data_IF_146143805175
#
_entry.id   IF_146143805175
#
_cell.length_a   1.000
_cell.length_b   1.000
_cell.length_c   1.000
_cell.angle_alpha   90.00
_cell.angle_beta   90.00
_cell.angle_gamma   90.00
#
_symmetry.space_group_name_H-M   'P 1'
#
loop_
_entity.id
_entity.type
_entity.pdbx_description
1 polymer ?
#
# COMPACT_ATOMS: atom_id res chain seq x y z
N UNK A 1 -13.10 3.91 -13.13
CA UNK A 1 -13.92 3.19 -12.01
C UNK A 1 -13.35 2.11 -11.62
N UNK A 2 -14.17 1.22 -11.01
CA UNK A 2 -13.55 -0.29 -10.24
C UNK A 2 -13.43 -1.17 -12.08
N UNK A 3 -13.09 -1.83 -12.12
CA UNK A 3 -12.75 -2.97 -12.93
C UNK A 3 -13.58 -4.09 -12.57
N UNK A 4 -14.75 -4.83 -13.38
CA UNK A 4 -15.95 -5.39 -13.29
C UNK A 4 -15.65 -6.62 -12.22
N UNK A 5 -14.57 -7.32 -12.09
CA UNK A 5 -14.34 -7.84 -11.24
C UNK A 5 -14.32 -7.72 -10.12
N UNK A 6 -13.69 -6.81 -9.54
CA UNK A 6 -13.11 -5.99 -8.86
C UNK A 6 -14.69 -5.09 -7.94
N UNK A 7 -15.43 -4.90 -8.58
CA UNK A 7 -16.54 -4.43 -8.55
C UNK A 7 -18.05 -5.30 -7.85
N UNK A 8 -17.94 -6.55 -9.00
CA UNK A 8 -18.44 -7.18 -8.05
C UNK A 8 -18.23 -8.16 -7.22
N UNK A 9 -16.78 -7.81 -6.25
CA UNK A 9 -16.68 -8.05 -4.92
C UNK A 9 -17.13 -7.18 -4.23
N UNK A 10 -16.58 -6.18 -4.44
CA UNK A 10 -17.44 -5.26 -3.36
C UNK A 10 -18.42 -4.80 -3.25
N UNK A 11 -19.58 -4.99 -4.32
CA UNK A 11 -20.81 -5.41 -4.39
C UNK A 11 -21.02 -6.25 -3.35
N UNK A 12 -20.89 -7.39 -3.54
CA UNK A 12 -20.96 -8.73 -2.95
C UNK A 12 -20.53 -8.74 -1.35
N UNK A 13 -19.37 -7.77 -1.06
CA UNK A 13 -19.17 -7.72 0.66
C UNK A 13 -20.30 -6.74 0.72
N UNK A 14 -20.99 -5.42 0.43
CA UNK A 14 -21.40 -4.75 0.90
C UNK A 14 -23.08 -5.13 1.13
N UNK A 15 -22.86 -6.37 0.24
CA UNK A 15 -24.70 -7.39 0.42
C UNK A 15 -24.44 -8.19 1.92
N UNK A 16 -23.49 -8.21 2.70
CA UNK A 16 -23.27 -9.22 3.99
C UNK A 16 -23.08 -8.38 4.59
N UNK A 17 -24.20 -8.07 5.46
CA UNK A 17 -24.58 -7.26 6.89
C UNK A 17 -23.47 -7.77 8.18
N UNK A 18 -23.58 -9.20 8.22
CA UNK A 18 -23.03 -9.88 9.43
C UNK A 18 -21.66 -9.88 8.79
N UNK A 19 -20.61 -9.59 9.79
CA UNK A 19 -19.11 -9.78 10.12
C UNK A 19 -18.98 -10.93 10.21
N UNK A 20 -19.25 -11.71 10.78
CA UNK A 20 -19.20 -13.46 11.43
C UNK A 20 -19.30 -14.07 9.63
N UNK A 21 -20.41 -13.36 8.87
CA UNK A 21 -20.65 -14.07 7.44
C UNK A 21 -19.48 -13.52 6.29
N UNK A 22 -19.03 -12.01 6.51
CA UNK A 22 -17.79 -11.60 5.58
C UNK A 22 -16.40 -12.10 5.77
N UNK A 23 -16.44 -12.42 7.43
CA UNK A 23 -15.00 -13.77 7.65
C UNK A 23 -15.18 -14.49 6.42
N UNK A 24 -16.45 -15.66 7.14
CA UNK A 24 -16.63 -17.05 6.42
C UNK A 24 -16.24 -16.81 5.23
N UNK A 25 -17.21 -15.78 4.15
CA UNK A 25 -17.04 -15.53 2.66
C UNK A 25 -15.38 -15.55 2.38
N UNK A 26 -14.35 -14.78 3.35
CA UNK A 26 -13.32 -14.38 3.02
C UNK A 26 -12.32 -15.33 3.15
N UNK A 27 -12.97 -16.37 4.11
CA UNK A 27 -11.77 -17.58 4.32
C UNK A 27 -12.02 -18.85 2.72
N UNK A 28 -13.19 -18.10 2.64
CA UNK A 28 -13.88 -19.16 1.84
C UNK A 28 -13.26 -18.72 0.14
N UNK A 29 -12.38 -17.74 -0.46
CA UNK A 29 -11.59 -16.57 -1.28
C UNK A 29 -10.80 -17.56 -1.04
N UNK A 30 -9.74 -17.27 0.00
CA UNK A 30 -8.51 -18.00 0.57
C UNK A 30 -8.62 -19.72 -0.24
N UNK A 31 -9.30 -20.42 0.49
CA UNK A 31 -9.53 -22.03 0.16
C UNK A 31 -9.14 -22.02 -1.72
N UNK A 32 -10.28 -21.21 -1.97
CA UNK A 32 -10.12 -21.26 -3.42
C UNK A 32 -8.39 -20.43 -4.66
N UNK A 33 -7.96 -19.85 -3.96
CA UNK A 33 -6.71 -19.61 -4.53
C UNK A 33 -6.02 -20.62 -4.84
N UNK A 34 -5.14 -20.62 -6.10
CA UNK A 34 -4.48 -21.40 -6.71
C UNK A 34 -3.47 -21.49 -5.96
N UNK A 35 -2.77 -22.24 -5.65
CA UNK A 35 -1.26 -23.02 -5.27
C UNK A 35 -0.17 -21.95 -5.82
N UNK A 36 0.62 -21.18 -4.84
CA UNK A 36 1.97 -20.58 -5.63
C UNK A 36 3.23 -21.68 -5.63
N UNK A 37 3.84 -21.39 -6.55
CA UNK A 37 4.92 -22.29 -6.57
C UNK A 37 5.79 -21.78 -5.68
N UNK A 38 6.52 -22.57 -4.85
CA UNK A 38 7.26 -23.02 -3.31
C UNK A 38 8.92 -21.50 -4.01
N UNK A 39 9.11 -21.61 -5.73
CA UNK A 39 10.12 -20.76 -6.00
C UNK A 39 9.24 -19.52 -6.42
N UNK A 40 8.32 -19.21 -6.26
CA UNK A 40 7.43 -18.11 -6.08
C UNK A 40 7.60 -17.43 -4.94
N UNK A 41 8.00 -17.81 -3.63
CA UNK A 41 8.27 -17.19 -2.70
C UNK A 41 9.49 -16.67 -2.35
N UNK A 42 10.01 -15.92 -3.18
CA UNK A 42 11.00 -15.06 -3.07
C UNK A 42 10.93 -13.39 -2.06
N UNK A 43 12.04 -12.96 -1.90
CA UNK A 43 11.92 -11.41 -1.08
C UNK A 43 11.31 -10.85 -2.39
N UNK A 44 11.37 -10.31 -3.96
CA UNK A 44 10.95 -10.04 -4.53
C UNK A 44 9.40 -9.93 -4.61
N UNK A 45 9.05 -11.10 -4.61
CA UNK A 45 7.50 -11.27 -4.15
C UNK A 45 6.70 -10.75 -2.79
N UNK A 46 7.47 -10.48 -1.96
CA UNK A 46 7.18 -10.57 -0.59
C UNK A 46 6.58 -9.69 -0.35
N UNK A 47 5.73 -9.14 0.43
CA UNK A 47 4.62 -8.06 0.49
C UNK A 47 5.18 -7.24 2.27
N UNK A 48 6.06 -6.59 1.90
CA UNK A 48 6.84 -5.95 3.37
C UNK A 48 5.10 -5.13 3.92
N UNK A 49 5.69 -5.17 5.89
CA UNK A 49 4.63 -4.38 6.98
C UNK A 49 3.61 -5.55 6.77
N UNK A 50 3.53 -6.56 6.85
CA UNK A 50 3.01 -7.59 6.76
C UNK A 50 3.11 -8.27 8.55
N UNK A 51 2.15 -8.57 9.57
CA UNK A 51 2.32 -9.49 10.11
C UNK A 51 2.31 -10.90 9.87
N UNK A 52 1.46 -10.95 8.74
CA UNK A 52 1.68 -12.63 8.12
C UNK A 52 2.67 -12.66 7.13
N UNK A 53 3.48 -13.78 6.66
CA UNK A 53 4.20 -13.57 5.43
C UNK A 53 2.96 -13.83 4.62
N UNK A 54 3.17 -12.60 3.49
CA UNK A 54 2.17 -12.71 1.96
C UNK A 54 3.44 -12.65 1.05
N UNK A 55 2.82 -13.33 0.09
CA UNK A 55 3.73 -13.18 -1.26
C UNK A 55 2.54 -13.10 -2.59
N UNK A 56 2.74 -11.57 -3.76
CA UNK A 56 2.36 -11.55 -4.75
C UNK A 56 3.21 -11.34 -5.59
N UNK A 57 2.69 -12.20 -7.03
CA UNK A 57 3.63 -12.47 -7.98
C UNK A 57 2.85 -12.18 -9.39
N UNK A 58 3.07 -11.05 -10.21
CA UNK A 58 2.34 -10.34 -11.78
C UNK A 58 2.69 -11.89 -12.94
N UNK A 59 1.25 -12.20 -13.30
CA UNK A 59 1.95 -12.77 -14.77
C UNK A 59 1.05 -12.11 -16.02
N UNK A 60 2.11 -11.99 -16.76
CA UNK A 60 1.50 -10.82 -18.00
C UNK A 60 0.99 -12.12 -19.41
N UNK A 61 -0.46 -11.94 -19.70
CA UNK A 61 -0.78 -12.50 -21.01
C UNK A 61 -1.50 -11.63 -21.61
N UNK A 62 -1.27 -11.87 -22.52
CA UNK A 62 -2.19 -11.04 -23.84
C UNK A 62 -2.14 -9.70 -23.32
N UNK A 63 -1.63 -8.84 -23.05
CA UNK A 63 -1.31 -7.21 -22.35
C UNK A 63 -2.40 -7.20 -21.31
N UNK A 64 -2.59 -8.32 -20.37
CA UNK A 64 -3.27 -7.80 -19.08
C UNK A 64 -2.50 -8.86 -17.98
N UNK A 65 -2.37 -8.66 -16.73
CA UNK A 65 -1.86 -9.20 -15.48
C UNK A 65 -3.20 -9.99 -14.79
N UNK A 66 -2.18 -10.98 -14.63
CA UNK A 66 -2.89 -12.23 -14.14
C UNK A 66 -2.08 -12.58 -12.37
N UNK A 67 -2.51 -12.40 -11.80
CA UNK A 67 -2.01 -12.68 -10.37
C UNK A 67 -1.81 -13.67 -9.64
N UNK A 68 -0.86 -14.33 -9.15
CA UNK A 68 -0.87 -15.39 -8.02
C UNK A 68 -0.14 -15.08 -6.60
N UNK A 69 -1.06 -15.47 -5.30
CA UNK A 69 -0.43 -14.94 -4.01
C UNK A 69 -0.57 -16.09 -3.49
N UNK A 70 0.01 -16.18 -2.07
CA UNK A 70 0.10 -17.24 -0.74
C UNK A 70 0.34 -16.33 0.50
N UNK A 71 -0.20 -17.46 1.58
CA UNK A 71 0.20 -16.91 3.13
C UNK A 71 0.14 -17.56 4.20
N UNK A 72 1.07 -17.71 4.90
CA UNK A 72 0.95 -18.23 5.76
C UNK A 72 -0.64 -18.56 6.77
N UNK A 73 -0.64 -17.14 6.69
CA UNK A 73 -2.37 -17.29 7.62
C UNK A 73 -3.45 -17.18 6.57
N UNK A 74 -4.63 -17.65 7.29
CA UNK A 74 -5.27 -18.71 6.38
C UNK A 74 -6.58 -17.00 5.62
N UNK A 75 -6.59 -16.18 6.95
CA UNK A 75 -6.96 -14.97 6.08
C UNK A 75 -6.59 -13.97 5.62
N UNK A 76 -5.16 -14.02 5.91
CA UNK A 76 -4.35 -13.28 5.07
C UNK A 76 -4.42 -13.79 3.88
N UNK A 77 -4.06 -15.00 3.51
CA UNK A 77 -4.47 -15.40 1.96
C UNK A 77 -5.98 -15.14 1.80
N UNK A 78 -6.75 -14.84 2.65
CA UNK A 78 -8.25 -14.68 1.85
C UNK A 78 -8.30 -13.26 1.16
N UNK A 79 -7.93 -12.32 2.15
CA UNK A 79 -7.73 -11.19 1.84
C UNK A 79 -6.53 -10.83 0.63
N UNK A 80 -5.59 -11.57 0.16
CA UNK A 80 -4.79 -11.93 -1.33
C UNK A 80 -6.03 -12.20 -2.46
N UNK A 81 -6.59 -13.33 -1.77
CA UNK A 81 -7.43 -13.78 -3.25
C UNK A 81 -8.35 -12.70 -3.45
N UNK A 82 -9.42 -11.97 -2.71
CA UNK A 82 -9.74 -10.74 -3.31
C UNK A 82 -9.38 -10.07 -4.58
N UNK A 83 -7.59 -9.60 -4.21
CA UNK A 83 -7.07 -9.02 -4.70
C UNK A 83 -6.73 -10.07 -5.53
N UNK A 84 -6.38 -10.81 -6.02
CA UNK A 84 -5.89 -12.03 -6.85
C UNK A 84 -7.44 -11.54 -7.74
N UNK A 85 -8.66 -12.25 -7.59
CA UNK A 85 -9.92 -12.71 -8.49
C UNK A 85 -10.26 -11.47 -8.76
N UNK A 86 -10.00 -9.67 -8.12
CA UNK A 86 -10.28 -8.68 -8.20
C UNK A 86 -9.72 -8.14 -9.85
N UNK A 87 -8.71 -8.27 -9.63
CA UNK A 87 -7.58 -7.15 -10.23
C UNK A 87 -6.31 -8.13 -11.28
N UNK A 88 -7.02 -9.60 -11.42
CA UNK A 88 -6.44 -10.71 -12.64
C UNK A 88 -7.47 -10.28 -14.06
N UNK A 89 -6.60 -9.97 -15.12
CA UNK A 89 -7.60 -9.90 -16.05
C UNK A 89 -8.05 -8.15 -16.60
N UNK A 90 -7.41 -7.46 -15.64
CA UNK A 90 -6.88 -6.19 -15.89
C UNK A 90 -5.70 -5.61 -16.86
N UNK A 91 -5.72 -4.65 -17.71
CA UNK A 91 -4.20 -4.38 -18.19
C UNK A 91 -4.07 -3.36 -16.83
N UNK A 92 -2.23 -3.40 -17.32
CA UNK A 92 -1.10 -2.78 -16.49
C UNK A 92 -2.08 -0.92 -15.91
N UNK A 93 -2.35 -0.35 -16.34
CA UNK A 93 -3.05 0.75 -16.79
C UNK A 93 -3.65 0.89 -15.89
N UNK A 94 -4.91 -0.09 -15.83
CA UNK A 94 -6.18 -0.14 -14.99
C UNK A 94 -5.37 -0.46 -13.84
N UNK A 95 -4.58 -1.46 -13.69
CA UNK A 95 -4.22 -1.82 -11.85
C UNK A 95 -3.20 -0.38 -11.46
N UNK A 96 -2.53 -0.06 -12.02
CA UNK A 96 -1.84 1.12 -11.92
C UNK A 96 -2.46 2.81 -11.35
N UNK A 97 -3.33 3.01 -11.86
CA UNK A 97 -4.33 4.44 -11.99
C UNK A 97 -5.61 3.80 -11.14
N UNK A 98 -5.87 2.13 -10.31
CA UNK A 98 -6.51 2.29 -9.12
C UNK A 98 -6.07 3.14 -7.95
N UNK A 99 -7.36 3.80 -7.70
CA UNK A 99 -7.02 4.49 -5.86
C UNK A 99 -7.63 3.50 -4.75
N UNK A 100 -7.15 3.56 -3.62
CA UNK A 100 -7.25 2.48 -2.92
C UNK A 100 -8.66 2.81 -2.29
N UNK A 101 -9.21 3.78 -2.09
CA UNK A 101 -10.37 4.19 -1.77
C UNK A 101 -11.49 3.19 -1.41
N UNK A 102 -11.45 2.13 -2.64
CA UNK A 102 -12.25 1.07 -2.29
C UNK A 102 -12.01 0.29 -1.63
N UNK A 103 -11.03 0.05 -1.05
CA UNK A 103 -10.78 -1.31 0.27
C UNK A 103 -11.65 -0.31 1.51
N UNK A 104 -11.46 0.77 1.69
CA UNK A 104 -12.57 1.28 2.60
C UNK A 104 -14.17 1.12 2.15
N UNK A 105 -14.16 1.36 1.27
CA UNK A 105 -15.82 0.85 0.87
C UNK A 105 -16.23 -0.27 0.89
N UNK A 106 -15.38 -1.26 0.51
CA UNK A 106 -15.69 -2.94 0.62
C UNK A 106 -16.42 -3.03 2.26
N UNK A 107 -16.07 -2.80 2.82
CA UNK A 107 -16.85 -2.35 4.22
C UNK A 107 -16.48 -3.70 5.11
N UNK A 108 -14.89 -4.08 4.60
CA UNK A 108 -14.47 -5.43 5.36
C UNK A 108 -13.73 -4.77 6.63
N UNK A 109 -13.21 -3.38 6.70
CA UNK A 109 -12.56 -3.02 7.72
C UNK A 109 -13.19 -3.30 9.31
N UNK A 110 -14.10 -3.37 9.55
CA UNK A 110 -15.11 -3.39 10.87
C UNK A 110 -15.09 -5.11 11.01
N UNK A 111 -14.43 -6.08 10.15
CA UNK A 111 -14.29 -7.20 10.81
C UNK A 111 -13.02 -7.85 10.83
N UNK A 112 -11.73 -6.58 10.83
CA UNK A 112 -10.37 -7.21 10.71
C UNK A 112 -9.78 -6.24 11.60
N UNK A 113 -8.62 -7.08 11.93
CA UNK A 113 -7.88 -5.88 13.31
C UNK A 113 -7.33 -4.70 12.31
N UNK A 114 -6.66 -3.67 13.20
CA UNK A 114 -5.95 -2.82 12.18
C UNK A 114 -4.74 -3.32 11.34
N UNK A 115 -4.23 -4.28 12.33
CA UNK A 115 -2.75 -4.71 11.45
C UNK A 115 -2.98 -5.74 10.03
N UNK A 116 -4.34 -6.24 9.85
CA UNK A 116 -4.76 -6.78 8.67
C UNK A 116 -4.96 -6.15 7.96
N UNK A 117 -6.03 -4.88 7.86
CA UNK A 117 -6.19 -3.93 7.06
C UNK A 117 -5.05 -3.39 6.54
N UNK A 118 -3.75 -2.63 7.20
CA UNK A 118 -2.72 -2.48 6.89
C UNK A 118 -2.12 -3.38 6.03
N UNK A 119 -2.27 -4.53 6.65
CA UNK A 119 -1.41 -5.77 5.70
C UNK A 119 -2.28 -5.93 4.25
N UNK A 120 -3.93 -5.25 3.91
CA UNK A 120 -4.64 -5.75 3.13
C UNK A 120 -4.30 -4.07 1.81
N UNK A 121 -4.14 -3.08 2.42
CA UNK A 121 -3.46 -2.28 2.09
C UNK A 121 -1.50 -2.84 1.20
N UNK A 122 -0.82 -2.97 1.94
CA UNK A 122 0.04 -2.74 1.68
C UNK A 122 0.48 -4.33 0.36
N UNK A 123 -0.75 -4.94 0.54
CA UNK A 123 -0.69 -6.19 -0.51
C UNK A 123 -0.78 -5.72 -2.05
N UNK A 124 -1.74 -4.80 -1.91
CA UNK A 124 -2.61 -3.81 -3.22
C UNK A 124 -1.56 -2.77 -3.48
N UNK A 125 -0.72 -2.10 -2.88
CA UNK A 125 0.34 -1.33 -2.94
C UNK A 125 1.38 -1.39 -3.51
N UNK A 126 2.06 -2.93 -3.20
CA UNK A 126 2.82 -3.87 -3.89
C UNK A 126 2.32 -4.34 -5.48
N UNK A 127 1.06 -4.51 -5.37
CA UNK A 127 0.60 -5.44 -6.77
C UNK A 127 0.44 -3.88 -7.80
N UNK A 128 0.14 -3.01 -7.43
CA UNK A 128 0.41 -1.41 -8.25
C UNK A 128 1.70 -1.15 -8.26
N UNK A 129 2.75 -1.39 -7.62
CA UNK A 129 4.13 -1.20 -7.87
C UNK A 129 4.57 -2.12 -9.11
N UNK A 130 4.12 -3.36 -8.36
CA UNK A 130 4.77 -4.44 -9.35
C UNK A 130 4.26 -4.14 -10.97
N UNK A 131 2.81 -3.66 -11.32
CA UNK A 131 2.38 -3.07 -12.63
C UNK A 131 2.91 -2.39 -13.23
N UNK A 132 3.54 -1.33 -12.64
CA UNK A 132 3.97 0.10 -12.83
C UNK A 132 5.35 -0.59 -13.44
N UNK A 133 6.24 -1.19 -12.63
CA UNK A 133 7.40 -2.20 -13.32
C UNK A 133 7.43 -2.65 -14.69
N UNK A 134 6.19 -3.41 -14.86
CA UNK A 134 6.18 -3.84 -15.46
C UNK A 134 5.42 -3.31 -17.48
N UNK A 135 4.76 -1.96 -16.86
CA UNK A 135 4.79 -1.43 -17.59
C UNK A 135 5.68 -0.46 -18.27
N UNK A 136 7.09 -0.49 -17.44
CA UNK A 136 8.04 0.09 -18.01
C UNK A 136 9.19 -0.39 -18.40
N UNK A 137 8.94 -1.89 -18.37
CA UNK A 137 9.65 -2.79 -18.97
C UNK A 137 9.16 -3.29 -20.26
N UNK A 138 8.17 -3.17 -20.29
CA UNK A 138 7.80 -3.19 -21.99
C UNK A 138 8.59 -2.33 -23.30
N UNK A 139 9.08 -2.76 -23.93
CA UNK A 139 9.52 -1.68 -25.06
C UNK A 139 7.86 -1.28 -25.93
N UNK A 140 8.43 0.10 -26.26
CA UNK A 140 7.34 0.64 -27.23
C UNK A 140 6.91 -0.22 -28.18
N UNK A 141 5.95 -1.52 -28.08
CA UNK A 141 5.64 -1.93 -29.80
C UNK A 141 3.96 -1.57 -29.52
N UNK A 142 3.63 -1.25 -30.60
CA UNK A 142 1.88 -1.20 -31.25
C UNK A 142 1.05 -0.09 -30.39
N UNK A 143 1.32 1.37 -30.85
CA UNK A 143 0.55 2.06 -31.44
C UNK A 143 -0.46 1.95 -32.15
N UNK A 144 -1.57 1.78 -32.50
CA UNK A 144 -2.77 1.87 -33.79
C UNK A 144 -2.14 3.52 -34.14
N UNK A 145 -2.00 3.24 -35.55
CA UNK A 145 -1.60 4.98 -36.37
C UNK A 145 -3.07 5.73 -36.39
N UNK A 146 -3.25 6.63 -36.01
CA UNK A 146 -3.81 7.69 -37.11
C UNK A 146 -3.66 9.15 -37.05
N UNK A 147 -3.03 9.77 -37.97
CA UNK A 147 -3.11 10.90 -38.77
C UNK A 147 -2.81 12.11 -37.72
N UNK A 148 -1.52 12.39 -38.13
CA UNK A 148 -1.10 13.84 -38.60
C UNK A 148 -2.00 15.08 -38.42
N UNK A 149 -2.14 16.07 -38.36
CA UNK A 149 -0.89 17.52 -39.00
C UNK A 149 -1.15 18.71 -38.15
N UNK A 150 0.47 19.10 -37.64
CA UNK A 150 0.67 20.55 -38.17
C UNK A 150 0.12 21.51 -37.20
N UNK A 151 0.72 22.06 -36.59
CA UNK A 151 1.70 23.60 -37.09
C UNK A 151 2.83 24.26 -36.35
N UNK A 152 3.55 25.28 -36.34
CA UNK A 152 4.53 25.66 -35.89
C UNK A 152 4.35 26.72 -35.50
N UNK A 153 5.19 27.20 -33.98
CA UNK A 153 5.32 28.82 -34.28
C UNK A 153 6.11 29.16 -32.93
N UNK A 154 7.28 29.30 -33.09
CA UNK A 154 8.76 30.59 -32.60
C UNK A 154 8.08 31.27 -31.90
N UNK A 155 8.98 31.90 -30.95
CA UNK A 155 10.41 31.73 -30.78
C UNK A 155 10.61 32.64 -29.16
N UNK A 156 11.80 32.82 -28.56
CA UNK A 156 12.32 33.75 -27.65
C UNK A 156 11.60 34.49 -26.99
N UNK A 157 12.24 34.27 -25.50
CA UNK A 157 13.86 35.17 -24.66
C UNK A 157 13.22 35.85 -23.53
N UNK A 158 14.49 35.43 -22.91
CA UNK A 158 15.06 36.30 -21.79
C UNK A 158 14.59 36.93 -20.89
N UNK A 159 15.16 36.31 -19.42
CA UNK A 159 16.05 37.73 -18.36
C UNK A 159 15.80 36.92 -16.73
N UNK A 160 16.75 36.60 -16.47
CA UNK A 160 17.38 36.94 -15.44
C UNK A 160 16.41 37.35 -14.24
N UNK A 161 16.98 36.82 -12.88
CA UNK A 161 17.12 37.87 -11.58
C UNK A 161 17.36 36.99 -10.51
N UNK A 162 18.42 36.60 -9.95
CA UNK A 162 18.88 36.52 -8.58
C UNK A 162 18.44 37.25 -7.32
N UNK A 163 18.12 36.41 -6.45
CA UNK A 163 17.98 37.53 -5.07
C UNK A 163 17.74 36.25 -3.87
N UNK A 164 19.14 36.19 -2.88
CA UNK A 164 19.13 35.09 -2.07
C UNK A 164 18.92 35.27 -0.94
N UNK A 165 18.67 34.49 0.36
CA UNK A 165 18.46 35.08 1.90
C UNK A 165 17.58 35.22 2.47
N UNK A 166 16.97 34.47 3.39
CA UNK A 166 16.93 34.29 4.77
C UNK A 166 15.30 34.14 4.91
N UNK A 167 14.97 32.87 5.55
CA UNK A 167 14.80 32.24 6.62
C UNK A 167 14.18 32.54 8.26
N UNK A 168 13.51 32.10 8.29
CA UNK A 168 12.65 31.45 9.58
C UNK A 168 10.61 31.78 9.21
N UNK A 169 10.31 31.24 10.33
CA UNK A 169 10.52 29.67 10.97
C UNK A 169 9.29 28.83 10.91
N UNK A 170 10.02 27.48 10.93
CA UNK A 170 9.09 25.85 10.57
C UNK A 170 7.82 26.19 12.04
N UNK A 171 7.13 25.84 11.57
CA UNK A 171 5.59 25.44 12.57
C UNK A 171 4.60 25.32 12.09
N UNK A 172 4.05 24.52 11.07
CA UNK A 172 2.80 23.78 11.03
C UNK A 172 2.49 22.57 11.22
N UNK A 173 1.63 22.12 12.13
CA UNK A 173 1.77 20.79 13.09
C UNK A 173 1.40 19.68 11.59
N UNK A 174 2.32 18.80 11.82
CA UNK A 174 1.96 17.13 11.73
C UNK A 174 1.64 16.32 12.71
N UNK A 175 0.61 16.49 13.32
CA UNK A 175 -0.31 15.72 14.64
C UNK A 175 0.17 14.33 14.49
N UNK A 176 -0.23 13.78 13.42
CA UNK A 176 -0.13 12.42 13.02
C UNK A 176 1.47 11.97 13.54
N UNK A 177 1.89 12.55 12.65
CA UNK A 177 3.30 12.27 13.07
C UNK A 177 3.86 12.31 14.13
N UNK A 178 3.83 13.64 14.54
CA UNK A 178 4.25 14.08 15.96
C UNK A 178 3.56 13.03 17.32
N UNK A 179 2.68 12.68 17.40
CA UNK A 179 2.00 11.50 17.92
C UNK A 179 2.78 10.48 17.48
N UNK A 180 2.84 9.50 16.35
CA UNK A 180 3.78 8.56 16.68
C UNK A 180 5.23 8.81 17.08
N UNK A 181 6.11 9.40 16.35
CA UNK A 181 7.23 9.72 16.65
C UNK A 181 7.51 9.69 18.49
N UNK A 182 6.16 10.46 19.29
CA UNK A 182 6.06 10.61 20.31
C UNK A 182 6.04 8.66 21.01
N UNK A 183 5.09 8.07 21.15
CA UNK A 183 5.13 7.06 21.67
C UNK A 183 6.27 5.48 20.75
N UNK A 184 6.48 5.88 20.01
CA UNK A 184 7.41 5.36 19.28
C UNK A 184 9.05 5.48 20.47
N UNK A 185 9.05 6.64 20.20
CA UNK A 185 10.60 6.95 21.40
C UNK A 185 9.91 6.37 22.66
N UNK A 186 9.31 6.81 23.31
CA UNK A 186 8.43 6.44 24.58
C UNK A 186 8.86 4.99 25.02
N UNK A 187 8.18 4.02 24.43
CA UNK A 187 7.59 2.86 24.08
C UNK A 187 9.09 1.82 23.68
N UNK A 188 9.83 2.08 22.14
CA UNK A 188 10.61 1.22 22.16
C UNK A 188 12.23 1.77 22.28
N UNK A 189 12.42 3.03 22.24
CA UNK A 189 13.83 4.14 23.19
C UNK A 189 14.70 3.42 22.10
N UNK A 190 14.57 3.98 20.80
CA UNK A 190 14.82 3.25 19.49
C UNK A 190 16.38 4.07 19.46
N UNK A 191 17.48 3.75 19.36
CA UNK A 191 18.42 4.10 18.85
C UNK A 191 18.83 5.11 17.32
N UNK A 192 17.35 4.29 16.14
CA UNK A 192 17.28 5.38 15.22
C UNK A 192 15.79 5.11 14.83
N UNK A 193 15.25 6.10 14.73
CA UNK A 193 13.94 5.96 14.68
C UNK A 193 13.57 7.48 12.85
N UNK A 194 12.92 6.54 12.38
CA UNK A 194 12.45 7.63 10.68
C UNK A 194 11.15 7.12 10.72
N UNK A 195 10.39 8.37 10.68
CA UNK A 195 9.26 8.55 10.14
C UNK A 195 8.82 9.34 8.99
N UNK A 196 8.47 8.81 7.83
CA UNK A 196 8.22 9.29 6.37
C UNK A 196 7.01 9.34 6.40
N UNK A 197 6.39 10.50 5.81
CA UNK A 197 4.92 10.40 5.45
C UNK A 197 4.88 10.86 4.10
N UNK A 198 3.98 9.64 3.42
CA UNK A 198 4.33 9.47 1.91
C UNK A 198 3.20 9.79 1.36
N UNK A 199 1.96 10.91 2.62
CA UNK A 199 0.47 10.99 2.15
C UNK A 199 0.52 12.12 0.59
N UNK A 200 1.51 12.46 0.11
CA UNK A 200 1.67 13.43 -0.91
C UNK A 200 2.21 12.81 -2.08
N UNK A 201 2.62 11.50 -2.11
CA UNK A 201 3.12 10.99 -3.24
C UNK A 201 1.82 10.46 -3.78
N UNK A 202 0.30 10.67 -3.21
CA UNK A 202 -0.99 10.26 -3.83
C UNK A 202 -1.80 11.94 -3.54
N UNK A 203 -1.47 12.73 -3.26
CA UNK A 203 -2.35 14.06 -3.55
C UNK A 203 -2.40 13.98 -5.22
N UNK A 204 -3.48 13.87 -5.75
CA UNK A 204 -3.27 13.65 -7.03
C UNK A 204 -4.42 13.30 -7.44
N UNK A 205 -5.16 12.09 -6.72
CA UNK A 205 -6.16 11.12 -7.79
C UNK A 205 -7.45 11.55 -6.56
N UNK A 206 -8.68 11.14 -7.37
CA UNK A 206 -9.93 11.84 -6.94
C UNK A 206 -10.33 11.79 -5.56
N UNK A 207 -9.67 10.62 -5.23
CA UNK A 207 -9.73 10.30 -3.85
C UNK A 207 -9.55 11.16 -2.50
N UNK A 208 -8.43 11.98 -2.95
CA UNK A 208 -8.06 12.77 -1.47
C UNK A 208 -8.29 13.74 -1.30
N UNK A 209 -9.44 14.43 -2.05
CA UNK A 209 -10.84 15.66 -1.48
C UNK A 209 -11.60 14.91 -0.33
N UNK A 210 -11.60 13.79 -0.74
CA UNK A 210 -13.33 13.58 0.18
C UNK A 210 -13.32 12.58 1.98
N UNK A 211 -11.81 12.21 1.73
CA UNK A 211 -11.23 11.52 2.86
C UNK A 211 -9.73 12.11 3.66
N UNK A 212 -9.65 13.48 3.10
CA UNK A 212 -8.80 14.11 4.02
C UNK A 212 -9.00 14.09 5.36
N UNK A 213 -8.11 13.32 6.22
CA UNK A 213 -7.56 13.73 7.49
C UNK A 213 -7.19 15.38 7.21
N UNK A 214 -7.82 15.86 8.47
CA UNK A 214 -7.58 17.43 8.43
C UNK A 214 -6.08 17.59 8.91
N UNK A 215 -5.26 16.58 8.72
CA UNK A 215 -3.87 17.37 8.55
C UNK A 215 -3.29 16.59 7.45
N UNK A 216 -3.96 16.17 6.74
CA UNK A 216 -3.66 15.45 5.62
C UNK A 216 -2.81 14.15 5.35
N UNK A 217 -2.51 13.27 6.55
CA UNK A 217 -1.36 12.47 7.09
C UNK A 217 -2.39 11.41 7.28
N UNK A 218 -2.34 10.00 6.14
CA UNK A 218 -2.66 9.07 5.99
C UNK A 218 -1.51 8.03 5.74
N UNK A 219 -0.54 7.85 5.28
CA UNK A 219 0.45 7.56 4.62
C UNK A 219 1.89 7.34 5.40
N UNK A 220 2.00 6.41 6.03
CA UNK A 220 3.62 6.52 6.47
C UNK A 220 4.71 5.08 6.09
N UNK A 221 5.73 5.62 6.12
CA UNK A 221 7.27 5.07 6.29
C UNK A 221 7.74 4.97 7.61
N UNK A 222 8.01 3.69 8.38
CA UNK A 222 8.55 3.68 9.90
C UNK A 222 9.74 3.29 9.94
N UNK A 223 10.69 3.36 10.19
CA UNK A 223 11.95 2.37 10.25
C UNK A 223 12.35 2.62 11.68
N UNK A 224 12.79 1.56 12.21
CA UNK A 224 13.25 1.90 13.14
C UNK A 224 13.84 1.16 13.94
N UNK A 225 15.38 0.91 15.06
CA UNK A 225 16.52 0.57 15.11
C UNK A 225 16.61 0.45 17.13
N UNK A 226 16.00 -0.68 17.41
CA UNK A 226 16.10 -0.81 18.66
C UNK A 226 16.08 -2.36 19.50
N UNK A 227 16.47 -2.18 20.42
CA UNK A 227 17.25 -3.13 22.05
C UNK A 227 15.93 -4.11 22.01
N UNK A 228 14.76 -3.24 21.81
CA UNK A 228 13.37 -3.76 22.36
C UNK A 228 13.09 -5.01 21.16
N UNK A 229 13.80 -5.23 20.18
CA UNK A 229 13.62 -6.20 18.52
C UNK A 229 14.81 -7.43 19.26
N UNK A 230 15.57 -7.25 20.27
CA UNK A 230 15.99 -8.60 20.36
C UNK A 230 15.45 -9.81 20.63
N UNK A 231 15.93 -10.81 19.97
CA UNK A 231 15.31 -12.07 20.07
C UNK A 231 14.11 -12.25 19.46
N UNK A 232 13.34 -10.85 19.21
CA UNK A 232 12.12 -11.03 18.19
C UNK A 232 11.96 -11.33 16.85
N UNK A 233 11.30 -11.89 15.89
CA UNK A 233 11.27 -11.95 14.67
C UNK A 233 10.42 -10.86 14.34
N UNK A 234 10.73 -10.80 12.50
CA UNK A 234 9.90 -9.61 12.05
C UNK A 234 8.47 -9.63 12.62
N UNK A 235 7.82 -10.39 12.40
CA UNK A 235 6.09 -10.33 12.81
C UNK A 235 6.01 -9.86 14.03
N UNK A 236 7.15 -10.12 14.92
CA UNK A 236 6.60 -10.26 16.89
C UNK A 236 6.97 -8.55 16.51
N UNK A 237 7.99 -8.06 15.88
CA UNK A 237 8.53 -6.71 16.00
C UNK A 237 7.22 -5.74 15.25
N UNK A 238 6.73 -6.16 14.08
CA UNK A 238 5.65 -5.92 13.24
C UNK A 238 4.63 -5.72 14.28
N UNK A 239 4.09 -6.57 15.31
CA UNK A 239 2.72 -6.37 16.15
C UNK A 239 3.19 -5.89 17.28
N UNK A 240 4.16 -5.37 17.85
CA UNK A 240 4.73 -4.72 18.91
C UNK A 240 4.86 -3.38 18.29
N UNK A 241 5.17 -2.89 17.08
CA UNK A 241 4.75 -1.45 16.52
C UNK A 241 3.36 -1.18 16.41
N UNK A 242 2.37 -2.11 15.60
CA UNK A 242 1.69 -1.59 15.61
C UNK A 242 0.26 -1.92 16.54
N UNK A 243 0.89 -2.27 17.98
CA UNK A 243 -0.16 -2.32 19.00
C UNK A 243 0.35 -0.81 19.79
N UNK A 244 1.97 -0.17 19.45
CA UNK A 244 1.92 1.06 20.01
C UNK A 244 1.07 1.88 19.24
N UNK A 245 0.90 1.92 17.64
CA UNK A 245 0.29 2.71 17.04
C UNK A 245 -1.17 2.63 16.78
N UNK A 246 -1.73 1.47 17.63
CA UNK A 246 -2.98 1.14 17.45
C UNK A 246 -4.47 2.49 17.54
N UNK A 247 -4.25 3.27 18.03
CA UNK A 247 -5.15 4.42 17.81
C UNK A 247 -4.56 5.55 16.76
N UNK A 248 -3.72 5.50 16.26
CA UNK A 248 -3.22 5.64 14.76
C UNK A 248 -3.96 5.17 13.80
N UNK A 249 -3.89 3.76 13.88
CA UNK A 249 -3.95 2.93 13.16
C UNK A 249 -5.44 3.01 12.83
N UNK A 250 -6.49 2.85 13.77
CA UNK A 250 -7.90 3.05 14.17
C UNK A 250 -8.28 4.31 13.63
N UNK A 251 -7.52 5.38 13.48
CA UNK A 251 -8.16 6.86 13.24
C UNK A 251 -7.43 7.20 11.85
N UNK A 252 -6.56 8.70 11.67
CA UNK A 252 -6.04 9.26 10.87
C UNK A 252 -5.01 8.13 9.67
N UNK A 253 -4.39 6.74 10.03
CA UNK A 253 -3.54 6.64 9.21
C UNK A 253 -4.34 5.68 8.96
N UNK A 254 -4.22 5.58 7.42
CA UNK A 254 -4.83 4.59 6.35
C UNK A 254 -3.66 3.18 6.20
N UNK A 255 -2.60 3.80 5.64
CA UNK A 255 -0.98 2.77 5.49
C UNK A 255 -0.26 3.03 5.99
N UNK A 256 0.44 1.92 6.91
CA UNK A 256 1.59 1.85 7.87
C UNK A 256 3.10 1.09 6.86
N UNK A 257 4.14 1.25 6.51
CA UNK A 257 5.04 0.48 6.07
C UNK A 257 5.64 0.52 7.22
N UNK A 258 6.56 -0.67 7.37
CA UNK A 258 7.58 -1.10 8.48
C UNK A 258 8.62 -1.66 7.72
N UNK A 259 9.65 -1.16 8.88
CA UNK A 259 11.23 -1.74 8.47
C UNK A 259 11.58 -1.52 9.94
N UNK A 260 11.60 -2.79 10.48
CA UNK A 260 12.17 -3.01 12.07
C UNK A 260 13.53 -3.86 12.41
N UNK A 261 14.41 -3.61 12.73
CA UNK A 261 15.65 -4.42 12.85
C UNK A 261 16.18 -4.05 14.28
N UNK A 262 16.89 -5.13 15.18
CA UNK A 262 17.57 -5.13 16.71
C UNK A 262 19.25 -4.62 16.03
N UNK A 263 19.36 -3.92 17.15
CA UNK A 263 21.09 -3.39 17.20
C UNK A 263 22.12 -4.47 16.77
N UNK A 264 21.86 -5.53 16.46
CA UNK A 264 22.63 -6.55 16.23
C UNK A 264 22.53 -6.77 14.78
N UNK A 265 21.49 -6.30 13.92
CA UNK A 265 21.17 -6.75 12.75
C UNK A 265 21.93 -5.32 11.62
N UNK A 266 22.25 -4.25 12.59
CA UNK A 266 22.36 -3.22 11.86
C UNK A 266 24.10 -2.84 11.93
N UNK A 267 24.90 -3.81 12.61
CA UNK A 267 26.15 -4.20 12.77
C UNK A 267 27.24 -4.84 12.18
#
# INVERSE_FOLDING_TARGET
>A
DLPVELKKIVDLFNMVPDPKLKYQQLLAYGKKLPAMPAEDHTEDNKVRGCVSQVWVKPELRDNKVYWRADSDSVLTKGLAALLVQGLSGCTLEEVVSLSPDWISNMGLQQSLTPSRNNGFLNMFALMRQKAAELSQAQPASEAPEAASNSSEGESASASNGNGATSSAPESSAKPVRASMERKLNEALQPESLTILDESSQHAGHAGSRMLASPSGETHFKVSVVSSAFEGLNTVKRHRLVYKILEEELAGPVHALSLDTKSLQETR
#
